data_IF_571928951060
#
_entry.id   IF_571928951060
#
_cell.length_a   1.000
_cell.length_b   1.000
_cell.length_c   1.000
_cell.angle_alpha   90.00
_cell.angle_beta   90.00
_cell.angle_gamma   90.00
#
_symmetry.space_group_name_H-M   'P 1'
#
loop_
_entity.id
_entity.type
_entity.pdbx_description
1 polymer ?
#
# COMPACT_ATOMS: atom_id res chain seq x y z
N UNK A 1 69.82 36.66 -8.30
CA UNK A 1 69.19 37.65 -7.81
C UNK A 1 67.92 37.43 -6.65
N UNK A 2 67.98 37.62 -5.61
CA UNK A 2 68.84 38.39 -4.74
C UNK A 2 68.06 37.57 -3.68
N UNK A 3 68.29 37.84 -2.26
CA UNK A 3 67.50 36.76 -1.13
C UNK A 3 67.84 38.49 -0.47
N UNK A 4 66.40 38.43 0.20
CA UNK A 4 65.95 39.79 1.47
C UNK A 4 64.32 39.67 1.74
N UNK A 5 64.19 38.32 2.79
CA UNK A 5 64.12 38.86 4.20
C UNK A 5 63.61 38.02 4.87
N UNK A 6 64.55 37.48 5.79
CA UNK A 6 64.12 36.81 7.62
C UNK A 6 63.15 37.45 8.36
N UNK A 7 62.55 37.05 9.02
CA UNK A 7 62.23 37.25 10.10
C UNK A 7 60.99 37.84 10.87
N UNK A 8 59.54 37.61 10.79
CA UNK A 8 58.81 37.91 11.97
C UNK A 8 57.88 36.79 12.42
N UNK A 9 58.52 35.93 13.88
CA UNK A 9 57.53 35.64 14.79
C UNK A 9 57.10 36.40 15.77
N UNK A 10 55.72 36.13 15.48
CA UNK A 10 55.02 36.66 17.18
C UNK A 10 53.69 35.77 16.69
N UNK A 11 53.07 35.16 17.68
CA UNK A 11 52.16 34.76 18.16
C UNK A 11 50.88 35.21 18.38
N UNK A 12 49.48 33.99 17.64
CA UNK A 12 48.51 34.32 17.70
C UNK A 12 47.26 32.83 17.38
N UNK A 13 47.04 32.67 18.68
CA UNK A 13 46.43 31.26 19.06
C UNK A 13 45.13 31.27 18.41
N UNK A 14 44.68 29.75 17.62
CA UNK A 14 43.65 29.49 16.67
C UNK A 14 43.72 28.60 17.05
N UNK A 15 43.52 27.75 18.10
CA UNK A 15 42.65 26.40 18.40
C UNK A 15 42.13 25.87 17.22
N UNK A 16 42.86 24.37 16.62
CA UNK A 16 42.39 23.65 15.27
C UNK A 16 41.28 22.55 16.49
N UNK A 17 39.80 22.47 15.82
CA UNK A 17 39.82 21.26 15.20
C UNK A 17 38.35 21.06 14.81
N UNK A 18 38.49 20.71 13.02
CA UNK A 18 37.07 20.75 12.19
C UNK A 18 37.29 20.79 10.73
N UNK A 19 38.17 20.21 10.29
CA UNK A 19 38.33 20.51 9.41
C UNK A 19 37.99 19.26 8.52
N UNK A 20 36.79 19.74 8.13
CA UNK A 20 35.75 18.96 7.13
C UNK A 20 36.10 18.96 5.59
N UNK A 21 37.08 19.47 4.86
CA UNK A 21 36.76 19.22 3.60
C UNK A 21 36.96 17.74 2.89
N UNK A 22 35.55 17.76 2.82
CA UNK A 22 35.13 16.61 2.41
C UNK A 22 35.16 17.43 1.41
N UNK A 23 36.06 16.75 -0.11
CA UNK A 23 35.82 17.37 -1.82
C UNK A 23 34.42 16.43 -2.24
N UNK A 24 33.55 17.34 -2.21
CA UNK A 24 32.36 17.47 -2.85
C UNK A 24 32.21 16.88 -4.44
N UNK A 25 32.52 15.26 -4.46
CA UNK A 25 32.55 15.44 -6.19
C UNK A 25 31.18 14.17 -6.64
N UNK A 26 31.71 13.82 -7.90
CA UNK A 26 30.42 13.34 -8.63
C UNK A 26 30.24 11.84 -7.39
N UNK A 27 31.50 11.11 -6.83
CA UNK A 27 31.15 10.02 -6.46
C UNK A 27 30.31 9.97 -5.41
N UNK A 28 29.90 11.52 -4.46
CA UNK A 28 28.86 11.89 -3.59
C UNK A 28 27.73 11.98 -3.99
N UNK A 29 27.55 11.82 -4.91
CA UNK A 29 26.03 11.62 -5.51
C UNK A 29 25.35 10.07 -6.01
N UNK A 30 24.22 9.81 -5.09
CA UNK A 30 23.96 8.33 -4.95
C UNK A 30 22.36 8.59 -5.72
N UNK A 31 22.28 7.78 -6.41
CA UNK A 31 21.02 7.02 -7.22
C UNK A 31 20.74 5.93 -6.92
N UNK A 32 19.26 5.86 -6.64
CA UNK A 32 18.30 5.24 -5.29
C UNK A 32 17.60 4.66 -6.84
N UNK A 33 17.94 3.15 -7.03
CA UNK A 33 17.48 2.24 -8.26
C UNK A 33 16.13 1.82 -7.41
N UNK A 34 14.69 1.75 -8.16
CA UNK A 34 13.52 1.03 -8.62
C UNK A 34 12.72 1.20 -6.69
N UNK A 35 12.70 0.81 -6.28
CA UNK A 35 12.65 0.48 -5.11
C UNK A 35 12.89 0.65 -3.88
N UNK A 36 14.41 0.62 -3.45
CA UNK A 36 15.31 1.42 -2.79
C UNK A 36 15.61 2.62 -2.20
N UNK A 37 14.85 3.74 -3.12
CA UNK A 37 14.18 5.05 -2.82
C UNK A 37 12.90 4.86 -1.65
N UNK A 38 11.93 3.84 -1.75
CA UNK A 38 10.77 4.22 -0.95
C UNK A 38 11.49 3.66 0.50
N UNK A 39 12.57 2.11 0.66
CA UNK A 39 12.37 1.66 1.78
C UNK A 39 13.60 2.57 2.79
N UNK A 40 14.41 3.67 1.68
CA UNK A 40 15.38 4.67 2.51
C UNK A 40 14.49 5.75 2.82
N UNK A 41 13.69 6.25 2.33
CA UNK A 41 12.30 7.01 2.57
C UNK A 41 10.98 6.81 2.77
N UNK A 42 10.93 5.74 3.38
CA UNK A 42 9.34 5.22 3.48
C UNK A 42 8.03 6.19 3.87
N UNK A 43 8.19 7.09 4.76
CA UNK A 43 7.54 8.21 4.86
C UNK A 43 7.01 9.29 3.92
N UNK A 44 8.07 9.00 3.05
CA UNK A 44 7.62 9.93 1.93
C UNK A 44 6.44 9.51 1.02
N UNK A 45 6.27 8.37 1.12
CA UNK A 45 5.51 7.36 0.06
C UNK A 45 4.22 7.12 0.87
N UNK A 46 4.05 6.23 2.37
CA UNK A 46 3.13 6.00 3.19
C UNK A 46 2.86 6.87 4.58
N UNK A 47 3.71 8.03 4.54
CA UNK A 47 3.51 8.97 5.52
C UNK A 47 4.28 9.05 6.60
N UNK A 48 4.47 7.73 7.53
CA UNK A 48 4.98 7.66 8.37
C UNK A 48 5.87 6.20 8.50
N UNK A 49 6.41 6.05 9.36
CA UNK A 49 6.86 4.29 9.65
C UNK A 49 6.13 3.59 10.94
N UNK A 50 5.52 4.50 11.85
CA UNK A 50 4.15 4.29 13.17
C UNK A 50 2.90 3.73 12.87
N UNK A 51 2.29 3.39 13.52
CA UNK A 51 1.30 2.53 13.47
C UNK A 51 0.24 3.13 12.14
N UNK A 52 0.22 4.25 11.79
CA UNK A 52 -0.15 5.16 10.79
C UNK A 52 0.15 4.92 9.10
N UNK A 53 1.52 4.62 9.60
CA UNK A 53 2.19 4.56 8.19
C UNK A 53 2.39 2.64 7.88
N UNK A 54 1.96 2.10 9.33
CA UNK A 54 2.06 0.55 8.72
C UNK A 54 0.13 -0.12 8.06
N UNK A 55 -1.22 0.97 8.77
CA UNK A 55 -1.94 0.10 8.50
C UNK A 55 -2.28 1.18 6.78
N UNK A 56 -1.72 1.76 6.42
CA UNK A 56 -2.10 2.55 4.87
C UNK A 56 -1.01 1.19 4.43
N UNK A 57 -0.42 0.58 4.49
CA UNK A 57 0.09 -0.51 3.61
C UNK A 57 -1.48 -1.11 3.09
N UNK A 58 -1.99 -1.53 3.91
CA UNK A 58 -2.92 -1.98 4.17
C UNK A 58 -4.17 -1.82 3.20
N UNK A 59 -4.48 -0.61 3.30
CA UNK A 59 -5.34 0.57 3.08
C UNK A 59 -5.05 0.53 1.40
N UNK A 60 -3.82 0.86 0.62
CA UNK A 60 -3.23 0.76 -0.51
C UNK A 60 -4.02 -0.32 -0.67
N UNK A 61 -3.81 -1.44 -0.76
CA UNK A 61 -4.36 -2.55 -1.18
C UNK A 61 -5.71 -2.51 -1.57
N UNK A 62 -6.42 -2.09 -0.31
CA UNK A 62 -7.70 -2.31 -0.19
C UNK A 62 -8.19 -1.38 -1.54
N UNK A 63 -7.72 0.06 -1.30
CA UNK A 63 -7.85 1.01 -2.49
C UNK A 63 -7.99 0.61 -3.80
N UNK A 64 -7.04 -0.27 -4.17
CA UNK A 64 -7.30 -1.03 -5.35
C UNK A 64 -7.97 -2.16 -5.89
N UNK A 65 -8.67 -2.32 -4.32
CA UNK A 65 -9.79 -3.52 -4.94
C UNK A 65 -10.86 -2.25 -4.83
N UNK A 66 -10.90 -1.46 -4.17
CA UNK A 66 -12.28 -0.47 -4.59
C UNK A 66 -12.37 0.28 -5.93
N UNK A 67 -11.00 0.85 -6.45
CA UNK A 67 -11.03 0.72 -7.84
C UNK A 67 -11.48 -0.40 -8.91
N UNK A 68 -11.45 -1.26 -8.86
CA UNK A 68 -12.44 -2.92 -9.09
C UNK A 68 -14.31 -2.52 -9.27
N UNK A 69 -13.90 -2.03 -7.87
CA UNK A 69 -15.63 -1.72 -7.48
C UNK A 69 -16.39 -1.17 -7.95
N UNK A 70 -15.75 0.51 -8.25
CA UNK A 70 -15.90 1.91 -8.94
C UNK A 70 -15.97 1.49 -10.51
N UNK A 71 -14.90 0.67 -10.94
CA UNK A 71 -15.28 -0.04 -12.69
C UNK A 71 -16.39 -1.00 -12.74
N UNK A 72 -16.85 -1.69 -12.03
CA UNK A 72 -18.04 -2.52 -11.55
C UNK A 72 -17.76 -3.60 -12.20
N UNK A 73 -16.48 -4.15 -11.42
CA UNK A 73 -16.26 -5.59 -11.45
C UNK A 73 -15.86 -6.40 -10.24
N UNK A 74 -15.97 -5.86 -9.38
CA UNK A 74 -15.49 -6.08 -7.82
C UNK A 74 -17.02 -5.78 -7.04
N UNK A 75 -17.17 -6.80 -6.17
CA UNK A 75 -18.51 -6.34 -5.29
C UNK A 75 -18.17 -7.10 -4.31
N UNK A 76 -17.48 -7.86 -3.76
CA UNK A 76 -16.15 -8.46 -1.93
C UNK A 76 -15.35 -8.21 -2.10
N UNK A 77 -14.92 -7.48 -0.72
CA UNK A 77 -13.21 -6.86 -0.85
C UNK A 77 -13.38 -7.94 0.82
N UNK A 78 -12.48 -9.05 1.17
CA UNK A 78 -12.33 -9.63 2.24
C UNK A 78 -10.65 -9.41 2.95
N UNK A 79 -10.30 -9.08 3.92
CA UNK A 79 -8.96 -9.03 4.83
C UNK A 79 -8.89 -9.74 5.78
N UNK A 80 -7.97 -10.63 6.16
CA UNK A 80 -7.64 -11.26 6.94
C UNK A 80 -5.96 -10.88 7.70
N UNK A 81 -6.41 -10.64 9.09
CA UNK A 81 -4.98 -10.19 9.76
C UNK A 81 -4.30 -11.32 10.64
N UNK A 82 -3.65 -12.63 10.12
CA UNK A 82 -3.06 -13.32 9.99
C UNK A 82 -2.03 -13.71 11.39
N UNK A 83 -2.00 -15.29 11.93
CA UNK A 83 -1.27 -15.31 13.28
C UNK A 83 0.09 -14.35 13.46
N UNK A 84 0.88 -14.57 12.11
CA UNK A 84 2.39 -14.22 11.91
C UNK A 84 2.53 -12.72 12.25
N UNK A 85 1.24 -12.41 11.97
CA UNK A 85 1.38 -10.69 11.90
C UNK A 85 1.17 -10.16 10.28
N UNK A 86 0.93 -11.38 9.36
CA UNK A 86 0.71 -10.80 7.64
C UNK A 86 -0.56 -10.42 7.48
N UNK A 87 -0.82 -9.74 6.22
CA UNK A 87 -1.70 -9.40 5.93
C UNK A 87 -2.52 -9.94 5.01
N UNK A 88 -3.81 -10.73 4.20
CA UNK A 88 -4.14 -11.00 3.10
C UNK A 88 -5.53 -10.14 2.83
N UNK A 89 -5.27 -9.47 1.71
CA UNK A 89 -6.65 -8.81 0.91
C UNK A 89 -6.98 -9.21 -0.19
N UNK A 90 -8.44 -10.10 -0.47
CA UNK A 90 -8.68 -10.58 -1.71
C UNK A 90 -9.70 -9.95 -2.24
N UNK A 91 -9.78 -9.17 -3.42
CA UNK A 91 -10.93 -9.25 -3.72
C UNK A 91 -11.59 -10.48 -5.00
N UNK A 92 -12.55 -9.99 -5.87
CA UNK A 92 -12.92 -10.75 -6.88
C UNK A 92 -13.26 -9.83 -8.34
N UNK A 93 -12.34 -8.53 -8.58
CA UNK A 93 -12.42 -8.05 -9.54
C UNK A 93 -11.95 -8.74 -10.85
N UNK A 94 -11.04 -7.85 -11.69
CA UNK A 94 -10.71 -8.50 -13.06
C UNK A 94 -9.52 -9.59 -12.87
N UNK A 95 -8.73 -9.27 -12.08
CA UNK A 95 -7.31 -9.59 -11.47
C UNK A 95 -6.37 -8.46 -12.18
N UNK A 96 -5.48 -8.38 -11.82
CA UNK A 96 -4.30 -7.63 -12.69
C UNK A 96 -3.94 -8.14 -13.80
N UNK A 97 -3.40 -7.57 -14.61
CA UNK A 97 -2.99 -8.08 -15.85
C UNK A 97 -1.44 -8.89 -16.22
N UNK A 98 -1.32 -10.31 -16.30
CA UNK A 98 -0.37 -11.46 -16.29
C UNK A 98 0.34 -11.52 -17.53
N UNK A 99 -0.17 -10.67 -18.51
CA UNK A 99 0.42 -10.36 -19.82
C UNK A 99 1.87 -10.03 -20.14
N UNK A 100 2.31 -9.98 -21.00
CA UNK A 100 3.78 -8.97 -20.88
C UNK A 100 3.29 -7.93 -21.51
N UNK A 101 4.38 -6.72 -20.44
CA UNK A 101 4.16 -5.54 -21.06
C UNK A 101 5.26 -5.26 -22.03
N UNK A 102 5.05 -5.07 -23.03
CA UNK A 102 5.56 -4.48 -24.26
C UNK A 102 7.01 -4.22 -24.26
N UNK A 103 6.85 -2.76 -22.98
CA UNK A 103 8.22 -2.26 -23.16
C UNK A 103 9.30 -3.34 -22.16
N UNK A 104 8.65 -3.92 -21.16
CA UNK A 104 9.14 -3.84 -19.43
C UNK A 104 10.21 -4.93 -20.22
N UNK A 105 9.07 -6.09 -20.94
CA UNK A 105 9.41 -7.65 -21.34
C UNK A 105 9.21 -8.46 -19.89
N UNK A 106 8.47 -8.26 -19.39
CA UNK A 106 7.90 -9.24 -18.36
C UNK A 106 6.58 -8.67 -18.04
N UNK A 107 5.95 -9.57 -17.20
CA UNK A 107 4.93 -8.91 -16.72
C UNK A 107 3.91 -8.65 -16.53
N UNK A 108 2.98 -7.86 -16.65
CA UNK A 108 2.17 -6.86 -15.97
C UNK A 108 2.09 -6.67 -14.36
N UNK A 109 1.73 -7.64 -13.57
CA UNK A 109 1.55 -8.48 -12.48
C UNK A 109 3.31 -7.76 -12.06
N UNK A 110 4.55 -8.29 -12.49
CA UNK A 110 5.58 -7.81 -11.67
C UNK A 110 6.01 -6.28 -12.12
N UNK A 111 5.43 -5.56 -13.31
CA UNK A 111 6.04 -4.37 -13.47
C UNK A 111 5.16 -3.70 -12.32
N UNK A 112 3.94 -3.68 -11.98
CA UNK A 112 2.70 -2.86 -11.38
C UNK A 112 4.01 -3.03 -9.61
N UNK A 113 4.26 -4.61 -9.17
CA UNK A 113 4.81 -4.71 -8.38
C UNK A 113 6.11 -3.92 -7.75
N UNK A 114 6.55 -3.86 -9.12
CA UNK A 114 8.22 -3.61 -9.06
C UNK A 114 8.27 -2.33 -9.74
N UNK A 115 7.67 -1.34 -10.23
CA UNK A 115 8.24 -0.26 -10.81
C UNK A 115 7.04 1.58 -9.69
N UNK A 116 7.74 1.84 -9.70
CA UNK A 116 7.12 3.16 -8.86
C UNK A 116 6.46 3.90 -10.60
N UNK A 117 5.38 4.77 -10.31
CA UNK A 117 4.35 5.25 -11.67
C UNK A 117 4.22 4.28 -12.53
N UNK A 118 4.02 3.12 -12.44
CA UNK A 118 3.28 1.74 -13.29
C UNK A 118 2.06 1.35 -12.74
N UNK A 119 0.97 1.99 -13.46
CA UNK A 119 -0.27 1.42 -13.87
C UNK A 119 -1.24 1.69 -14.65
N UNK A 120 -2.61 0.72 -14.77
CA UNK A 120 -3.45 1.34 -16.04
C UNK A 120 -4.45 2.97 -15.62
N UNK A 121 -3.82 3.56 -14.42
CA UNK A 121 -4.64 4.47 -13.65
C UNK A 121 -4.34 5.78 -14.52
N UNK A 122 -3.57 5.89 -15.40
CA UNK A 122 -2.97 6.88 -15.59
C UNK A 122 -4.24 6.96 -16.84
N UNK A 123 -4.66 6.72 -17.98
CA UNK A 123 -5.95 6.95 -18.87
C UNK A 123 -6.93 6.89 -18.25
N UNK A 124 -7.89 7.09 -19.14
CA UNK A 124 -9.64 7.07 -18.50
C UNK A 124 -10.04 6.01 -18.88
N UNK A 125 -8.83 5.23 -19.74
CA UNK A 125 -9.86 3.93 -20.85
C UNK A 125 -9.91 2.85 -19.49
N UNK A 126 -9.46 2.48 -18.17
CA UNK A 126 -9.16 1.40 -17.63
C UNK A 126 -10.41 1.54 -16.47
N UNK A 127 -10.02 3.00 -15.68
CA UNK A 127 -10.62 3.26 -14.80
C UNK A 127 -11.69 4.57 -15.02
N UNK A 128 -13.00 4.85 -14.86
CA UNK A 128 -13.16 5.66 -15.05
C UNK A 128 -13.27 7.33 -14.22
N UNK A 129 -13.47 6.26 -12.90
CA UNK A 129 -12.98 7.03 -11.98
C UNK A 129 -12.01 5.95 -10.68
N UNK A 130 -11.33 7.31 -10.34
CA UNK A 130 -10.09 6.46 -9.40
C UNK A 130 -9.76 6.84 -8.00
N UNK A 131 -9.38 6.31 -6.89
CA UNK A 131 -8.50 6.76 -5.97
C UNK A 131 -7.30 6.97 -6.24
N UNK A 132 -6.73 5.90 -6.50
CA UNK A 132 -5.31 5.27 -6.92
C UNK A 132 -4.66 6.33 -8.19
N UNK A 133 -4.01 7.33 -8.05
CA UNK A 133 -4.15 8.08 -9.15
C UNK A 133 -2.16 8.03 -9.54
N UNK A 134 -1.20 8.05 -8.67
CA UNK A 134 -0.01 7.86 -8.88
C UNK A 134 0.81 6.80 -8.87
N UNK A 135 0.18 5.67 -8.81
CA UNK A 135 0.76 4.22 -9.52
C UNK A 135 2.04 3.98 -8.84
N UNK A 136 2.27 4.29 -7.61
CA UNK A 136 2.95 3.95 -6.84
C UNK A 136 2.61 3.21 -5.34
N UNK A 137 1.00 2.84 -4.97
CA UNK A 137 0.80 2.40 -4.27
C UNK A 137 0.91 0.75 -3.81
N UNK A 138 0.82 -0.29 -4.38
CA UNK A 138 1.31 -1.22 -4.15
C UNK A 138 2.55 -1.98 -4.01
N UNK A 139 3.47 -1.37 -5.03
CA UNK A 139 4.88 -1.17 -5.24
C UNK A 139 5.78 -0.91 -4.13
N UNK A 140 4.82 0.26 -3.18
CA UNK A 140 5.24 0.67 -2.00
C UNK A 140 5.00 -0.46 -0.78
N UNK A 141 4.01 -0.89 -1.08
CA UNK A 141 3.39 -2.77 0.11
C UNK A 141 4.76 -2.96 -0.38
N UNK A 142 4.99 -4.11 -1.41
CA UNK A 142 5.74 -4.72 -1.81
C UNK A 142 7.28 -4.27 -1.19
N UNK A 143 7.79 -2.97 -1.49
CA UNK A 143 8.82 -2.54 -1.11
C UNK A 143 9.14 -2.53 0.02
N UNK A 144 7.91 -2.50 1.48
CA UNK A 144 8.51 -2.34 2.31
C UNK A 144 7.71 -3.78 3.34
N UNK A 145 8.00 -4.55 2.65
CA UNK A 145 7.41 -5.99 3.57
C UNK A 145 8.62 -6.57 3.16
N UNK A 146 8.94 -7.49 3.83
CA UNK A 146 9.67 -8.80 4.51
C UNK A 146 9.41 -9.83 3.10
N UNK A 147 8.16 -10.08 2.88
CA UNK A 147 7.53 -10.97 2.08
C UNK A 147 6.16 -10.59 1.64
N UNK A 148 6.12 -10.93 0.27
CA UNK A 148 4.64 -10.84 -0.41
C UNK A 148 4.40 -11.64 -1.26
N UNK A 149 3.59 -12.09 -1.51
CA UNK A 149 2.81 -12.79 -2.20
C UNK A 149 1.66 -12.34 -3.02
N UNK A 150 1.66 -12.32 -4.38
CA UNK A 150 0.05 -11.96 -5.44
C UNK A 150 -0.30 -13.55 -6.21
N UNK A 151 -2.07 -13.50 -5.93
CA UNK A 151 -2.26 -14.39 -6.82
C UNK A 151 -3.35 -13.99 -7.71
N UNK A 152 -3.44 -14.56 -8.40
CA UNK A 152 -4.20 -13.58 -9.59
C UNK A 152 -4.93 -14.94 -10.33
N UNK A 153 -6.01 -14.69 -10.08
CA UNK A 153 -7.41 -15.64 -10.67
C UNK A 153 -8.17 -14.74 -12.11
N UNK A 154 -7.59 -15.10 -13.79
CA UNK A 154 -8.00 -14.16 -14.69
C UNK A 154 -7.80 -15.67 -15.66
N UNK A 155 -8.94 -15.46 -16.57
CA UNK A 155 -8.30 -16.19 -17.78
C UNK A 155 -8.78 -17.58 -17.49
N UNK A 156 -10.07 -18.32 -16.69
CA UNK A 156 -9.68 -19.58 -16.28
C UNK A 156 -8.31 -20.38 -15.46
N UNK A 157 -7.26 -19.34 -15.77
CA UNK A 157 -6.06 -19.97 -14.34
C UNK A 157 -6.04 -18.98 -13.57
N UNK A 158 -4.89 -19.45 -12.62
CA UNK A 158 -4.53 -19.01 -11.05
C UNK A 158 -2.96 -18.65 -11.97
N UNK A 159 -2.53 -17.16 -11.50
CA UNK A 159 -1.11 -17.00 -12.15
C UNK A 159 -0.27 -16.61 -10.69
N UNK A 160 1.11 -16.49 -10.10
CA UNK A 160 1.19 -16.26 -8.84
C UNK A 160 2.73 -15.53 -8.72
N UNK A 161 2.96 -15.17 -8.07
CA UNK A 161 4.68 -14.26 -8.23
C UNK A 161 4.90 -13.78 -6.36
N UNK A 162 5.74 -14.46 -5.87
CA UNK A 162 6.69 -13.94 -4.93
C UNK A 162 7.58 -12.85 -4.59
N UNK A 163 7.63 -12.07 -3.54
CA UNK A 163 8.56 -11.35 -3.64
C UNK A 163 9.46 -11.15 -2.33
N UNK A 164 10.44 -10.29 -2.25
CA UNK A 164 11.14 -10.36 -0.86
C UNK A 164 11.67 -9.04 -0.71
N UNK A 165 11.48 -8.46 -0.13
CA UNK A 165 12.04 -7.04 0.17
C UNK A 165 12.00 -6.61 -1.21
N UNK A 166 10.58 -6.43 -2.06
CA UNK A 166 10.01 -5.59 -3.21
C UNK A 166 11.10 -6.23 -4.50
N UNK A 167 11.57 -7.28 -4.19
CA UNK A 167 12.34 -8.01 -5.20
C UNK A 167 11.44 -9.51 -5.85
N UNK A 168 11.54 -9.29 -6.37
CA UNK A 168 10.95 -10.88 -7.20
C UNK A 168 11.61 -11.91 -7.08
N UNK A 169 11.02 -13.10 -6.83
CA UNK A 169 11.45 -14.34 -6.32
C UNK A 169 11.75 -15.02 -7.43
N UNK A 170 10.64 -15.19 -8.18
CA UNK A 170 11.03 -15.63 -9.68
C UNK A 170 9.76 -15.12 -10.88
N UNK A 171 10.35 -15.36 -12.01
CA UNK A 171 8.82 -14.73 -12.72
C UNK A 171 7.42 -14.95 -12.49
N UNK A 172 6.43 -14.57 -12.77
CA UNK A 172 4.52 -14.92 -13.00
C UNK A 172 4.61 -16.39 -13.18
N UNK A 173 4.14 -17.61 -12.87
CA UNK A 173 4.32 -18.66 -13.41
C UNK A 173 2.50 -19.17 -12.93
N UNK A 174 1.93 -19.59 -14.33
CA UNK A 174 0.57 -20.16 -13.66
C UNK A 174 0.64 -21.34 -12.45
N UNK A 175 -0.23 -21.20 -11.84
CA UNK A 175 -0.46 -22.14 -10.69
C UNK A 175 -1.38 -23.21 -10.68
N UNK A 176 -2.55 -23.14 -11.39
CA UNK A 176 -3.25 -23.80 -12.09
C UNK A 176 -4.53 -23.40 -12.71
N UNK A 177 -5.57 -24.07 -12.64
CA UNK A 177 -6.71 -23.58 -13.32
C UNK A 177 -7.86 -23.16 -12.49
N UNK A 178 -9.00 -22.25 -12.58
CA UNK A 178 -9.70 -21.37 -11.90
C UNK A 178 -11.49 -21.10 -12.47
N UNK A 179 -12.33 -21.37 -11.93
CA UNK A 179 -13.49 -20.60 -12.19
C UNK A 179 -13.73 -19.14 -11.95
N UNK A 180 -12.94 -19.13 -10.90
CA UNK A 180 -13.04 -17.46 -10.58
C UNK A 180 -12.29 -16.10 -11.12
N UNK A 181 -12.39 -14.80 -11.11
CA UNK A 181 -11.52 -13.95 -11.08
C UNK A 181 -11.56 -12.90 -9.84
N UNK A 182 -10.25 -12.28 -10.13
CA UNK A 182 -9.80 -11.39 -8.79
C UNK A 182 -8.37 -11.56 -8.45
N UNK A 183 -8.14 -10.79 -7.64
CA UNK A 183 -6.54 -10.55 -7.40
C UNK A 183 -6.64 -10.82 -5.19
N UNK A 184 -5.81 -11.86 -5.28
CA UNK A 184 -5.61 -11.77 -3.43
C UNK A 184 -3.58 -11.55 -3.01
N UNK A 185 -3.83 -10.27 -2.37
CA UNK A 185 -2.50 -9.84 -1.81
C UNK A 185 -1.92 -10.06 -0.76
N UNK A 186 -1.32 -11.26 -0.48
CA UNK A 186 -0.81 -11.04 1.27
C UNK A 186 0.97 -10.85 1.66
N UNK A 187 0.75 -9.73 2.46
CA UNK A 187 2.27 -9.39 2.64
C UNK A 187 2.36 -9.49 4.14
N UNK A 188 4.17 -9.24 4.34
CA UNK A 188 3.86 -9.31 5.88
C UNK A 188 4.99 -7.82 5.90
N UNK A 189 5.08 -6.87 6.88
CA UNK A 189 5.59 -5.53 7.08
C UNK A 189 6.67 -5.77 6.80
N UNK A 190 7.83 -4.99 6.93
CA UNK A 190 9.43 -5.37 7.55
C UNK A 190 9.72 -4.53 8.72
N UNK A 191 9.57 -5.40 9.99
CA UNK A 191 10.16 -4.86 10.95
C UNK A 191 11.52 -4.51 11.17
N UNK A 192 12.18 -4.58 9.78
CA UNK A 192 13.48 -3.39 10.16
C UNK A 192 13.61 -2.01 9.92
N UNK A 193 12.18 -1.89 9.19
CA UNK A 193 11.88 -0.61 9.09
C UNK A 193 10.57 -0.07 9.46
N UNK A 194 9.81 -0.88 10.07
CA UNK A 194 8.49 -0.22 11.17
C UNK A 194 9.15 -0.10 12.44
N UNK A 195 8.32 0.80 13.29
CA UNK A 195 8.86 0.98 14.26
C UNK A 195 7.60 0.29 15.26
N UNK A 196 6.24 0.41 14.95
CA UNK A 196 5.22 -0.35 15.10
C UNK A 196 5.00 -1.63 14.05
N UNK A 197 4.76 -2.77 14.67
CA UNK A 197 4.55 -4.26 13.44
C UNK A 197 3.11 -4.75 13.63
N UNK A 198 2.82 -4.03 14.98
CA UNK A 198 1.13 -5.05 15.10
C UNK A 198 -0.34 -4.44 14.40
N UNK A 199 -0.78 -4.99 13.60
CA UNK A 199 -1.99 -4.36 13.12
C UNK A 199 -3.33 -4.72 14.30
N UNK A 200 -4.02 -3.56 13.85
CA UNK A 200 -4.88 -2.93 14.82
C UNK A 200 -6.00 -3.55 14.32
N UNK A 201 -7.03 -4.18 14.70
CA UNK A 201 -8.94 -4.60 13.81
C UNK A 201 -9.46 -3.60 13.96
N UNK A 202 -9.67 -2.58 15.50
CA UNK A 202 -10.62 -1.77 15.29
C UNK A 202 -10.32 -0.47 14.24
N UNK A 203 -9.06 0.08 14.24
CA UNK A 203 -8.49 0.95 13.38
C UNK A 203 -8.60 0.48 11.94
N UNK A 204 -8.66 -0.93 11.08
CA UNK A 204 -8.89 -1.59 10.35
C UNK A 204 -10.18 -1.33 9.84
N UNK A 205 -11.08 -1.62 10.56
CA UNK A 205 -12.15 -2.13 10.83
C UNK A 205 -12.94 -1.04 10.18
N UNK A 206 -12.69 0.50 11.14
CA UNK A 206 -13.21 1.37 10.91
C UNK A 206 -13.02 2.03 9.25
N UNK A 207 -11.79 1.81 9.11
CA UNK A 207 -11.61 2.27 7.70
C UNK A 207 -12.87 1.29 6.72
N UNK A 208 -12.53 0.03 6.77
CA UNK A 208 -14.04 -0.71 5.98
C UNK A 208 -15.01 0.07 6.27
N UNK A 209 -15.60 -0.24 7.67
CA UNK A 209 -16.36 0.76 7.30
C UNK A 209 -17.20 1.92 6.73
N UNK A 210 -16.43 2.86 6.83
CA UNK A 210 -16.47 4.36 6.30
C UNK A 210 -16.56 3.72 4.47
N UNK A 211 -15.46 2.87 4.00
CA UNK A 211 -15.65 2.33 2.61
C UNK A 211 -16.76 1.81 1.93
N UNK A 212 -16.95 0.99 2.89
CA UNK A 212 -18.59 -0.19 2.46
C UNK A 212 -19.79 1.45 2.78
N UNK A 213 -19.52 2.59 3.20
CA UNK A 213 -20.88 3.65 3.18
C UNK A 213 -20.49 4.08 2.03
N UNK A 214 -19.02 4.94 1.70
CA UNK A 214 -18.54 5.39 0.81
C UNK A 214 -18.84 4.74 -1.25
N UNK A 215 -19.04 3.18 -0.88
CA UNK A 215 -19.36 2.52 -1.91
C UNK A 215 -20.39 1.79 -1.71
N UNK A 216 -21.14 1.79 -2.16
CA UNK A 216 -22.40 1.45 -1.89
C UNK A 216 -22.73 0.03 -3.02
N UNK A 217 -23.32 -0.93 -2.01
CA UNK A 217 -23.38 -2.35 -2.49
C UNK A 217 -22.33 -3.28 -2.39
N UNK A 218 -20.69 -2.56 -2.11
CA UNK A 218 -19.64 -3.66 -1.83
C UNK A 218 -19.89 -4.04 -0.17
N UNK A 219 -19.74 -5.23 -0.28
CA UNK A 219 -19.16 -6.25 0.71
C UNK A 219 -17.90 -5.79 1.24
N UNK A 220 -17.51 -5.51 2.12
CA UNK A 220 -15.91 -5.82 2.91
C UNK A 220 -15.82 -6.33 4.22
N UNK A 221 -15.19 -7.20 4.46
CA UNK A 221 -15.15 -7.96 5.54
C UNK A 221 -13.56 -8.09 5.94
N UNK A 222 -13.66 -8.07 7.06
CA UNK A 222 -12.05 -8.30 7.96
C UNK A 222 -12.25 -9.19 9.23
N UNK A 223 -10.80 -10.70 9.06
CA UNK A 223 -11.08 -11.00 9.95
C UNK A 223 -9.54 -11.05 10.87
N UNK A 224 -9.69 -11.61 11.98
CA UNK A 224 -8.35 -11.17 12.82
C UNK A 224 -8.14 -13.18 13.06
N UNK A 225 -7.56 -13.77 12.62
CA UNK A 225 -7.01 -15.06 13.22
C UNK A 225 -5.98 -15.08 14.28
N UNK A 226 -5.31 -14.09 14.75
CA UNK A 226 -4.96 -14.39 15.81
C UNK A 226 -5.37 -14.53 17.57
N UNK A 227 -6.49 -14.16 17.39
CA UNK A 227 -7.03 -14.60 18.32
C UNK A 227 -8.60 -15.28 18.31
N UNK A 228 -9.10 -15.78 19.30
CA UNK A 228 -10.39 -17.08 19.19
C UNK A 228 -11.50 -16.46 19.98
N UNK A 229 -12.63 -16.61 20.24
CA UNK A 229 -13.92 -16.68 21.39
C UNK A 229 -14.15 -17.82 21.78
N UNK A 230 -14.90 -18.19 22.81
CA UNK A 230 -14.92 -19.06 23.56
C UNK A 230 -15.70 -20.09 22.62
N UNK A 231 -16.04 -19.64 21.49
CA UNK A 231 -16.72 -20.55 20.81
C UNK A 231 -16.24 -21.36 19.55
N UNK A 232 -14.48 -20.63 19.67
CA UNK A 232 -13.54 -21.12 18.74
C UNK A 232 -13.65 -20.19 17.53
N UNK A 233 -14.30 -18.80 17.36
CA UNK A 233 -14.47 -18.49 15.86
C UNK A 233 -13.76 -17.52 16.17
N UNK A 234 -13.12 -16.55 14.84
CA UNK A 234 -12.42 -15.58 15.23
C UNK A 234 -13.28 -14.53 14.73
N UNK A 235 -12.63 -13.42 15.58
CA UNK A 235 -12.99 -12.26 15.64
C UNK A 235 -12.96 -11.75 14.31
N UNK A 236 -14.16 -11.06 13.67
CA UNK A 236 -14.17 -9.88 12.74
C UNK A 236 -15.41 -9.25 12.31
N UNK A 237 -15.56 -8.65 11.14
CA UNK A 237 -16.80 -7.59 10.83
C UNK A 237 -16.76 -7.79 9.33
N UNK A 238 -18.18 -7.90 9.25
CA UNK A 238 -18.80 -7.56 8.09
C UNK A 238 -19.39 -6.28 7.66
N UNK A 239 -18.87 -5.39 6.75
CA UNK A 239 -19.35 -4.28 6.53
C UNK A 239 -20.51 -4.27 5.13
N UNK A 240 -21.62 -3.59 4.79
CA UNK A 240 -22.17 -3.53 3.73
C UNK A 240 -23.13 -2.32 4.17
N UNK A 241 -23.53 -1.27 2.42
CA UNK A 241 -24.53 -0.74 2.65
C UNK A 241 -25.03 -0.15 1.64
N UNK A 242 -26.61 -0.31 1.81
CA UNK A 242 -27.22 -0.03 0.46
C UNK A 242 -27.80 1.66 0.15
N UNK A 243 -27.66 2.28 1.59
CA UNK A 243 -28.04 3.85 0.68
C UNK A 243 -26.67 5.04 1.25
N UNK A 244 -25.66 3.80 1.60
CA UNK A 244 -24.50 4.60 1.56
C UNK A 244 -24.10 5.76 2.83
N UNK A 245 -23.87 7.25 1.83
CA UNK A 245 -23.59 8.35 2.89
C UNK A 245 -25.01 8.24 3.77
N UNK A 246 -26.24 8.15 3.78
CA UNK A 246 -27.23 8.26 4.76
C UNK A 246 -26.86 7.10 6.14
N UNK A 247 -26.90 6.08 5.10
CA UNK A 247 -26.48 5.14 6.31
C UNK A 247 -25.43 5.31 7.25
N UNK A 248 -24.15 6.21 6.69
CA UNK A 248 -23.00 6.50 6.85
C UNK A 248 -23.17 8.15 7.96
N UNK A 249 -23.99 8.79 8.03
CA UNK A 249 -24.46 9.92 8.98
C UNK A 249 -25.56 9.45 9.96
N UNK A 250 -26.27 8.18 9.70
CA UNK A 250 -27.16 8.00 10.77
C UNK A 250 -26.08 6.90 11.69
N UNK A 251 -24.93 6.53 11.62
CA UNK A 251 -24.16 5.72 12.03
C UNK A 251 -23.19 6.67 12.84
N UNK A 252 -23.16 8.23 12.42
CA UNK A 252 -22.00 9.13 13.01
C UNK A 252 -23.01 10.00 14.11
N UNK A 253 -24.40 9.84 13.80
CA UNK A 253 -25.50 10.43 14.98
C UNK A 253 -25.92 9.70 15.62
N UNK A 254 -25.52 8.09 15.47
CA UNK A 254 -26.10 6.85 16.52
C UNK A 254 -26.14 7.08 18.13
N UNK A 255 -24.97 8.26 18.75
CA UNK A 255 -24.97 8.84 20.04
C UNK A 255 -24.86 9.71 20.15
N UNK A 256 -25.90 10.98 19.20
CA UNK A 256 -26.02 12.11 19.27
C UNK A 256 -27.42 12.34 19.31
N UNK A 257 -27.80 13.77 19.86
CA UNK A 257 -29.29 13.80 20.15
C UNK A 257 -29.44 14.49 18.85
N UNK A 258 -30.87 13.72 18.13
CA UNK A 258 -31.21 14.34 16.26
C UNK A 258 -32.08 16.07 16.45
N UNK A 259 -31.59 16.56 15.96
CA UNK A 259 -31.99 17.91 15.74
C UNK A 259 -33.15 17.72 14.60
N UNK A 260 -32.96 16.24 13.61
CA UNK A 260 -33.85 16.22 12.29
C UNK A 260 -34.09 15.20 12.28
N UNK A 261 -35.28 14.74 12.24
CA UNK A 261 -35.33 13.49 11.74
C UNK A 261 -34.73 12.33 10.35
N UNK A 262 -34.56 12.88 9.44
CA UNK A 262 -33.80 12.74 8.34
C UNK A 262 -32.32 13.51 7.80
N UNK A 263 -31.34 13.11 7.33
CA UNK A 263 -30.34 13.95 7.26
C UNK A 263 -31.04 14.36 5.63
N UNK A 264 -30.22 15.78 5.64
CA UNK A 264 -30.32 16.11 3.95
C UNK A 264 -29.42 15.30 3.35
N UNK A 265 -29.74 14.74 2.32
CA UNK A 265 -29.08 14.23 1.24
C UNK A 265 -29.35 14.58 -0.59
N UNK A 266 -28.42 14.86 -0.89
CA UNK A 266 -28.57 15.74 -2.47
C UNK A 266 -27.30 14.35 -3.28
N UNK A 267 -28.05 14.10 -4.63
CA UNK A 267 -27.28 13.87 -5.63
C UNK A 267 -27.58 14.44 -7.18
N UNK A 268 -26.36 14.63 -7.29
CA UNK A 268 -26.70 15.05 -8.83
C UNK A 268 -25.73 13.99 -9.84
N UNK A 269 -25.92 14.26 -11.16
CA UNK A 269 -25.17 14.00 -12.04
C UNK A 269 -24.27 14.65 -12.97
#
# INVERSE_FOLDING_TARGET
MSELNKEAIAAGSGNGNGNGNGNYTAENIQVLEGLEAVRKRPAMYIGDIGSRGLHHLVYEVIDNSIDEALAGYCDSIEVFIHPDNSITVSDNGRGIPTDLHEKEKRSALEVVMTVLHAGGKFDKGSYKVSGGLHGVGVSCVNALSSMLKVTVYREGKIFEQEYSIGKPLYPVREAGTTGKTGTTVHFKPDTSIFTNDVYDLEILSSRLRELAFLNKGIRLSITDERETDENGNHPGFSFYSENGLRDFIEYLDGMREKLMPEPIYIEGE
#
